data_IF_958426939802
#
_entry.id   IF_958426939802
#
_cell.length_a   1.000
_cell.length_b   1.000
_cell.length_c   1.000
_cell.angle_alpha   90.00
_cell.angle_beta   90.00
_cell.angle_gamma   90.00
#
_symmetry.space_group_name_H-M   'P 1'
#
loop_
_entity.id
_entity.type
_entity.pdbx_description
1 polymer ?
#
# COMPACT_ATOMS: atom_id res chain seq x y z
N UNK A 1 6.77 9.44 -7.27
CA UNK A 1 7.45 9.86 -5.60
C UNK A 1 7.53 11.18 -6.04
N UNK A 2 7.00 11.97 -4.95
CA UNK A 2 7.29 13.43 -4.59
C UNK A 2 8.92 13.99 -4.48
N UNK A 3 9.17 13.29 -3.45
CA UNK A 3 10.67 13.78 -2.95
C UNK A 3 11.38 12.78 -4.09
N UNK A 4 12.51 14.20 -4.44
CA UNK A 4 13.65 13.44 -5.50
C UNK A 4 14.79 12.58 -4.26
N UNK A 5 15.42 11.49 -5.21
CA UNK A 5 16.32 11.08 -4.35
C UNK A 5 17.43 11.42 -3.97
N UNK A 6 17.78 12.49 -4.49
CA UNK A 6 18.82 14.01 -4.04
C UNK A 6 18.76 14.19 -2.67
N UNK A 7 17.38 14.51 -2.26
CA UNK A 7 16.67 15.31 -1.60
C UNK A 7 17.15 14.15 0.11
N UNK A 8 16.54 12.84 -0.47
CA UNK A 8 16.39 11.80 0.72
C UNK A 8 17.54 11.63 1.29
N UNK A 9 18.86 11.72 0.11
CA UNK A 9 20.15 11.52 0.35
C UNK A 9 20.76 12.23 1.41
N UNK A 10 20.22 13.64 1.01
CA UNK A 10 20.72 14.89 1.66
C UNK A 10 20.18 15.16 2.94
N UNK A 11 18.65 14.65 3.48
CA UNK A 11 18.31 14.50 4.57
C UNK A 11 18.39 13.18 5.04
N UNK A 12 19.52 12.17 5.23
CA UNK A 12 20.22 11.10 5.06
C UNK A 12 19.06 10.45 5.83
N UNK A 13 18.26 10.30 5.15
CA UNK A 13 17.05 9.04 5.70
C UNK A 13 17.53 7.52 5.73
N UNK A 14 16.73 6.94 6.56
CA UNK A 14 16.94 5.45 6.80
C UNK A 14 16.77 4.96 5.72
N UNK A 15 17.08 3.50 5.06
CA UNK A 15 16.55 3.24 3.78
C UNK A 15 15.38 2.47 4.38
N UNK A 16 14.78 2.35 5.41
CA UNK A 16 13.44 1.85 5.58
C UNK A 16 12.12 3.19 5.45
N UNK A 17 12.95 3.98 5.53
CA UNK A 17 11.91 5.48 5.88
C UNK A 17 11.76 5.67 3.93
N UNK A 18 12.43 5.37 3.08
CA UNK A 18 12.53 5.92 1.84
C UNK A 18 11.35 5.06 0.87
N UNK A 19 10.30 5.69 1.71
CA UNK A 19 9.41 5.06 1.10
C UNK A 19 8.28 6.00 0.34
N UNK A 20 7.03 5.91 -0.41
CA UNK A 20 6.47 6.79 -1.21
C UNK A 20 5.98 7.98 -0.47
N UNK A 21 6.05 7.57 1.22
CA UNK A 21 5.67 8.96 2.23
C UNK A 21 6.86 9.55 2.67
N UNK A 22 8.10 9.71 2.49
CA UNK A 22 9.01 10.50 2.78
C UNK A 22 9.07 11.66 2.39
N UNK A 23 8.36 12.41 1.56
CA UNK A 23 8.13 13.59 1.70
C UNK A 23 7.59 14.32 2.86
N UNK A 24 6.58 13.85 3.82
CA UNK A 24 6.18 13.99 5.04
C UNK A 24 7.23 14.06 5.72
N UNK A 25 8.12 13.33 6.08
CA UNK A 25 9.28 12.93 6.73
C UNK A 25 10.45 14.34 6.64
N UNK A 26 10.52 14.13 5.78
CA UNK A 26 11.34 15.71 5.51
C UNK A 26 11.18 16.89 6.16
N UNK A 27 9.78 17.01 5.79
CA UNK A 27 8.91 18.41 5.86
C UNK A 27 9.01 18.05 7.86
N UNK A 28 8.46 16.99 8.48
CA UNK A 28 8.76 16.92 10.35
C UNK A 28 10.57 17.26 10.12
N UNK A 29 11.01 16.44 10.05
CA UNK A 29 12.33 16.59 10.24
C UNK A 29 13.07 18.43 10.00
N UNK A 30 12.69 19.02 9.17
CA UNK A 30 12.73 20.53 8.87
C UNK A 30 12.33 21.04 9.86
N UNK A 31 10.49 21.33 10.29
CA UNK A 31 10.04 21.64 11.53
C UNK A 31 10.67 21.24 13.30
N UNK A 32 11.10 20.46 12.84
CA UNK A 32 11.91 20.05 14.15
C UNK A 32 12.74 20.61 14.49
N UNK A 33 13.90 20.88 13.00
CA UNK A 33 15.08 21.51 13.36
C UNK A 33 14.65 23.32 13.63
N UNK A 34 13.68 23.69 12.84
CA UNK A 34 13.55 25.42 12.72
C UNK A 34 12.56 25.47 13.90
N UNK A 35 11.78 24.52 15.19
CA UNK A 35 11.39 24.89 15.73
C UNK A 35 11.94 24.74 17.61
N UNK A 36 12.81 24.62 17.48
CA UNK A 36 13.99 24.03 18.94
C UNK A 36 13.70 25.52 18.99
N UNK A 37 12.87 25.47 20.87
CA UNK A 37 13.37 24.94 21.82
C UNK A 37 11.64 24.28 21.83
N UNK A 38 10.69 24.50 21.22
CA UNK A 38 9.32 24.64 21.30
C UNK A 38 9.44 22.86 20.59
N UNK A 39 8.99 21.78 21.63
CA UNK A 39 8.90 20.78 21.15
C UNK A 39 7.25 19.87 20.60
N UNK A 40 6.36 21.02 21.35
CA UNK A 40 5.11 20.76 20.68
C UNK A 40 4.14 21.57 19.59
N UNK A 41 4.98 21.94 18.72
CA UNK A 41 4.63 22.87 17.12
C UNK A 41 4.58 22.27 16.29
N UNK A 42 5.04 20.93 16.69
CA UNK A 42 5.07 20.47 15.11
C UNK A 42 4.31 18.90 15.12
N UNK A 43 2.96 19.12 15.68
CA UNK A 43 2.23 18.12 15.79
C UNK A 43 1.24 18.12 13.94
N UNK A 44 0.69 19.21 13.44
CA UNK A 44 0.41 18.69 12.78
C UNK A 44 0.90 18.15 10.98
N UNK A 45 2.78 18.35 11.35
CA UNK A 45 3.58 17.49 10.46
C UNK A 45 3.23 15.99 10.81
N UNK A 46 3.21 15.90 12.15
CA UNK A 46 3.55 14.28 12.64
C UNK A 46 2.76 13.50 11.71
N UNK A 47 0.85 14.32 12.39
CA UNK A 47 0.09 13.27 11.99
C UNK A 47 -0.46 13.38 10.47
N UNK A 48 -0.18 14.55 9.58
CA UNK A 48 -0.04 13.94 7.74
C UNK A 48 1.24 13.06 7.45
N UNK A 49 2.34 12.35 8.20
CA UNK A 49 2.95 11.14 8.01
C UNK A 49 2.63 10.08 8.39
N UNK A 50 1.61 10.40 9.68
CA UNK A 50 1.28 9.20 10.42
C UNK A 50 0.01 8.92 9.20
N UNK A 51 -0.92 9.65 8.73
CA UNK A 51 -1.94 9.55 7.98
C UNK A 51 -1.64 8.97 7.06
N UNK A 52 -0.75 9.53 6.03
CA UNK A 52 -0.03 9.15 4.49
C UNK A 52 0.51 7.80 5.19
N UNK A 53 1.40 7.14 5.94
CA UNK A 53 1.62 5.86 6.39
C UNK A 53 0.69 4.38 6.24
N UNK A 54 -0.42 5.58 7.49
CA UNK A 54 -1.25 4.48 7.01
C UNK A 54 -2.36 4.70 5.95
N UNK A 55 -2.14 5.32 4.74
CA UNK A 55 -2.92 4.98 3.68
C UNK A 55 -2.25 4.30 2.88
N UNK A 56 -0.71 3.89 2.76
CA UNK A 56 0.45 2.98 2.50
C UNK A 56 -0.62 2.11 2.63
N UNK A 57 -0.26 1.81 3.95
CA UNK A 57 -0.37 0.62 4.71
C UNK A 57 -2.32 -0.14 4.13
N UNK A 58 -3.22 1.00 4.07
CA UNK A 58 -4.73 0.71 3.43
C UNK A 58 -4.20 0.11 1.87
N UNK A 59 -3.88 0.47 1.18
CA UNK A 59 -2.89 0.12 -0.19
C UNK A 59 -2.51 -1.64 -0.06
N UNK A 60 -1.88 -1.75 0.79
CA UNK A 60 -0.91 -3.16 0.53
C UNK A 60 -1.85 -4.03 1.10
N UNK A 61 -3.14 -3.87 1.65
CA UNK A 61 -4.59 -4.51 1.90
C UNK A 61 -5.11 -4.49 0.66
N UNK A 62 -5.24 -3.61 0.28
CA UNK A 62 -6.21 -3.06 -1.09
C UNK A 62 -5.66 -4.30 -1.86
N UNK A 63 -3.79 -4.56 -2.09
CA UNK A 63 -3.40 -4.99 -3.33
C UNK A 63 -3.93 -6.66 -2.77
N UNK A 64 -3.17 -7.20 -0.94
CA UNK A 64 -3.69 -8.37 -1.22
C UNK A 64 -5.38 -8.72 -1.49
N UNK A 65 -6.20 -7.69 -1.27
CA UNK A 65 -7.64 -9.06 -1.16
C UNK A 65 -7.53 -8.31 -2.63
N UNK A 66 -7.28 -7.63 -3.46
CA UNK A 66 -7.17 -7.64 -5.10
C UNK A 66 -6.52 -9.52 -5.90
N UNK A 67 -5.67 -9.68 -5.47
CA UNK A 67 -5.04 -11.20 -5.69
C UNK A 67 -5.52 -11.78 -5.02
N UNK A 68 -5.83 -11.86 -4.25
CA UNK A 68 -7.07 -13.41 -3.22
C UNK A 68 -7.99 -13.61 -4.32
N UNK A 69 -9.00 -12.31 -4.60
CA UNK A 69 -9.87 -12.23 -5.72
C UNK A 69 -9.71 -12.60 -7.07
N UNK A 70 -8.19 -12.24 -7.36
CA UNK A 70 -8.09 -12.69 -8.96
C UNK A 70 -7.69 -14.22 -8.84
N UNK A 71 -7.25 -14.96 -7.88
CA UNK A 71 -7.01 -16.62 -7.59
C UNK A 71 -8.11 -16.82 -7.61
N UNK A 72 -9.37 -16.63 -6.88
CA UNK A 72 -10.52 -17.23 -6.28
C UNK A 72 -11.34 -17.29 -8.24
N UNK A 73 -11.13 -16.15 -8.53
CA UNK A 73 -11.43 -16.03 -10.39
C UNK A 73 -11.05 -17.08 -11.47
N UNK A 74 -9.32 -17.36 -10.99
CA UNK A 74 -8.68 -18.40 -12.26
C UNK A 74 -9.32 -19.79 -11.28
N UNK A 75 -9.30 -19.85 -10.31
CA UNK A 75 -9.83 -21.07 -9.78
C UNK A 75 -11.47 -21.92 -9.90
N UNK A 76 -11.78 -20.31 -10.39
CA UNK A 76 -13.36 -20.72 -10.54
C UNK A 76 -13.68 -21.27 -11.90
N UNK A 77 -12.42 -20.27 -13.09
CA UNK A 77 -13.05 -20.57 -14.29
C UNK A 77 -12.54 -21.52 -14.91
N UNK A 78 -10.92 -22.46 -13.92
CA UNK A 78 -10.55 -23.14 -14.55
C UNK A 78 -11.53 -24.54 -14.01
N UNK A 79 -12.24 -24.65 -12.67
CA UNK A 79 -13.02 -25.66 -12.62
C UNK A 79 -14.33 -25.75 -13.57
N UNK A 80 -14.71 -24.24 -14.13
CA UNK A 80 -15.89 -24.80 -15.10
C UNK A 80 -15.58 -25.34 -16.35
N UNK A 81 -13.92 -25.15 -17.00
CA UNK A 81 -13.52 -25.67 -18.14
C UNK A 81 -13.29 -27.03 -17.65
N UNK A 82 -12.99 -27.38 -16.70
CA UNK A 82 -12.43 -28.55 -16.32
C UNK A 82 -14.05 -29.70 -16.33
N UNK A 83 -15.09 -29.14 -16.00
CA UNK A 83 -16.08 -29.41 -15.44
C UNK A 83 -17.09 -29.62 -17.28
N UNK A 84 -16.58 -28.24 -18.28
CA UNK A 84 -16.83 -28.47 -19.43
C UNK A 84 -16.32 -29.66 -20.02
N UNK A 85 -14.71 -29.90 -20.49
CA UNK A 85 -13.93 -31.20 -20.53
C UNK A 85 -14.55 -32.07 -20.54
N UNK A 86 -14.67 -32.73 -18.89
CA UNK A 86 -15.68 -34.01 -18.59
C UNK A 86 -16.94 -33.82 -19.19
N UNK A 87 -17.88 -33.16 -20.31
CA UNK A 87 -18.77 -33.11 -20.76
C UNK A 87 -19.93 -33.25 -19.45
N UNK A 88 -19.61 -32.67 -17.92
CA UNK A 88 -21.18 -32.28 -17.84
C UNK A 88 -21.47 -31.21 -17.79
N UNK A 89 -22.73 -30.96 -18.55
CA UNK A 89 -23.55 -30.11 -19.14
C UNK A 89 -24.48 -29.64 -17.31
N UNK A 90 -24.71 -28.43 -17.16
CA UNK A 90 -25.66 -28.14 -16.11
C UNK A 90 -27.20 -28.34 -16.57
N UNK A 91 -27.44 -30.05 -17.01
CA UNK A 91 -28.63 -30.27 -17.48
C UNK A 91 -28.61 -31.91 -17.28
N UNK A 92 -27.45 -32.89 -17.03
CA UNK A 92 -27.95 -34.16 -16.83
C UNK A 92 -27.93 -34.62 -15.10
N UNK A 93 -29.27 -34.27 -14.78
CA UNK A 93 -29.48 -34.82 -13.55
C UNK A 93 -30.16 -36.21 -13.96
N UNK A 94 -29.84 -37.16 -13.54
CA UNK A 94 -30.10 -38.41 -14.03
C UNK A 94 -31.63 -38.60 -13.73
N UNK A 95 -32.46 -39.01 -15.39
CA UNK A 95 -33.40 -39.99 -15.14
C UNK A 95 -33.63 -41.55 -15.07
#
# INVERSE_FOLDING_TARGET
MVATQQEMNDAQLVLQQRDYCAHYLIRLLKCKRDSFPNFLACKHEQHDWDYCEHLDYVKRMKEFERERRLLQRKQRREQREADLARGQGPGEVAL
#
